data_IF_211032193897
#
_entry.id   IF_211032193897
#
_cell.length_a   1.000
_cell.length_b   1.000
_cell.length_c   1.000
_cell.angle_alpha   90.00
_cell.angle_beta   90.00
_cell.angle_gamma   90.00
#
_symmetry.space_group_name_H-M   'P 1'
#
loop_
_entity.id
_entity.type
_entity.pdbx_description
1 polymer ?
#
# COMPACT_ATOMS: atom_id res chain seq x y z
N UNK A 1 -6.03 15.96 -9.11
CA UNK A 1 -5.24 16.19 -7.56
C UNK A 1 -5.72 15.27 -6.75
N UNK A 2 -7.32 15.90 -6.16
CA UNK A 2 -7.63 14.82 -4.75
C UNK A 2 -7.30 13.55 -4.97
N UNK A 3 -7.97 12.68 -6.47
CA UNK A 3 -7.54 10.89 -6.19
C UNK A 3 -6.26 10.80 -6.24
N UNK A 4 -5.06 11.33 -6.25
CA UNK A 4 -3.59 10.83 -5.92
C UNK A 4 -3.72 10.91 -4.62
N UNK A 5 -3.98 12.00 -3.95
CA UNK A 5 -3.96 11.78 -2.50
C UNK A 5 -4.47 11.33 -1.69
N UNK A 6 -5.71 10.39 -1.86
CA UNK A 6 -6.26 9.52 -1.47
C UNK A 6 -5.73 8.16 -1.73
N UNK A 7 -5.06 7.80 -2.75
CA UNK A 7 -3.85 6.74 -3.45
C UNK A 7 -3.16 6.88 -2.51
N UNK A 8 -2.37 7.56 -2.35
CA UNK A 8 -0.93 7.76 -1.18
C UNK A 8 -1.54 7.80 -0.04
N UNK A 9 -2.52 8.33 0.33
CA UNK A 9 -2.90 8.07 1.79
C UNK A 9 -3.12 6.56 2.21
N UNK A 10 -3.75 5.87 1.38
CA UNK A 10 -3.96 4.65 1.07
C UNK A 10 -2.32 3.86 1.06
N UNK A 11 -1.37 4.22 0.62
CA UNK A 11 -0.07 3.57 0.15
C UNK A 11 0.62 3.91 1.78
N UNK A 12 0.14 4.81 2.32
CA UNK A 12 1.19 5.34 3.95
C UNK A 12 0.18 4.47 4.72
N UNK A 13 -0.97 4.44 4.62
CA UNK A 13 -1.52 2.92 5.92
C UNK A 13 -1.25 2.06 5.40
N UNK A 14 -0.63 1.06 4.28
CA UNK A 14 0.05 -0.10 3.89
C UNK A 14 0.69 0.01 5.11
N UNK A 15 1.87 1.24 4.56
CA UNK A 15 2.95 1.28 5.79
C UNK A 15 2.97 1.21 7.45
N UNK A 16 1.95 1.82 7.59
CA UNK A 16 1.51 2.01 9.17
C UNK A 16 1.20 0.55 9.55
N UNK A 17 0.55 0.18 9.39
CA UNK A 17 -0.15 -1.53 9.26
C UNK A 17 0.41 -2.49 9.44
N UNK A 18 1.67 -2.40 8.87
CA UNK A 18 2.93 -3.45 9.06
C UNK A 18 3.09 -3.95 10.48
N UNK A 19 3.78 -2.61 11.35
CA UNK A 19 4.28 -2.80 12.66
C UNK A 19 2.56 -3.05 13.46
N UNK A 20 1.56 -3.01 13.07
CA UNK A 20 0.11 -2.78 14.16
C UNK A 20 -0.06 -4.17 13.80
N UNK A 21 0.16 -5.08 12.57
CA UNK A 21 -0.40 -6.24 12.39
C UNK A 21 0.94 -7.16 12.92
N UNK A 22 1.84 -6.70 13.04
CA UNK A 22 2.87 -7.68 13.63
C UNK A 22 3.10 -7.32 15.58
N UNK A 23 2.61 -6.71 15.58
CA UNK A 23 2.62 -6.53 17.09
C UNK A 23 1.03 -7.03 17.88
N UNK A 24 0.41 -6.83 17.09
CA UNK A 24 -1.50 -7.40 17.62
C UNK A 24 -1.63 -9.31 16.94
N UNK A 25 -1.21 -9.40 16.37
CA UNK A 25 -1.54 -11.03 15.87
C UNK A 25 -0.35 -12.21 15.48
N UNK A 26 1.08 -11.67 15.48
CA UNK A 26 1.91 -12.46 15.56
C UNK A 26 2.25 -13.93 14.49
N UNK A 27 3.38 -14.04 14.09
CA UNK A 27 3.70 -15.50 13.94
C UNK A 27 2.87 -15.35 12.29
N UNK A 28 2.54 -16.70 11.96
CA UNK A 28 1.85 -16.73 10.56
C UNK A 28 0.78 -15.76 10.30
N UNK A 29 -0.43 -15.58 11.49
CA UNK A 29 -1.20 -14.49 10.54
C UNK A 29 -0.49 -12.97 10.37
N UNK A 30 0.63 -12.63 10.91
CA UNK A 30 1.06 -11.21 11.04
C UNK A 30 1.80 -11.30 8.98
N UNK A 31 2.51 -12.64 9.06
CA UNK A 31 2.98 -13.26 7.65
C UNK A 31 2.00 -12.79 6.41
N UNK A 32 0.78 -13.53 6.46
CA UNK A 32 -0.12 -13.60 5.67
C UNK A 32 -0.73 -11.55 5.41
N UNK A 33 -0.82 -11.08 6.70
CA UNK A 33 -1.21 -9.67 6.62
C UNK A 33 -0.04 -8.70 5.94
N UNK A 34 0.99 -8.76 6.23
CA UNK A 34 2.33 -8.18 5.46
C UNK A 34 1.76 -7.98 4.22
N UNK A 35 2.14 -10.11 3.40
CA UNK A 35 2.19 -10.39 1.97
C UNK A 35 0.76 -8.98 1.71
N UNK A 36 -0.55 -9.28 2.17
CA UNK A 36 -1.77 -9.09 1.79
C UNK A 36 -1.51 -7.13 1.34
N UNK A 37 -0.80 -6.45 2.78
CA UNK A 37 0.04 -5.00 2.42
C UNK A 37 0.80 -4.68 1.45
N UNK A 38 1.76 -5.38 1.14
CA UNK A 38 2.47 -5.49 0.24
C UNK A 38 2.11 -5.55 -1.36
N UNK A 39 1.31 -6.53 -1.58
CA UNK A 39 0.87 -6.67 -3.02
C UNK A 39 -0.20 -5.52 -2.81
N UNK A 40 -1.56 -4.97 -1.83
CA UNK A 40 -2.21 -3.59 -2.65
C UNK A 40 -1.07 -2.26 -2.26
N UNK A 41 -0.40 -2.53 -1.54
CA UNK A 41 1.18 -0.84 -2.43
C UNK A 41 1.70 -1.29 -3.57
N UNK A 42 1.94 -2.42 -3.85
CA UNK A 42 2.39 -2.98 -5.22
C UNK A 42 1.32 -2.37 -6.37
N UNK A 43 0.41 -2.78 -6.56
CA UNK A 43 -0.53 -2.43 -6.98
C UNK A 43 -0.61 -1.03 -7.29
N UNK A 44 -0.91 0.06 -6.16
CA UNK A 44 -1.59 1.04 -6.40
C UNK A 44 0.39 1.89 -6.51
N UNK A 45 1.23 1.36 -6.46
CA UNK A 45 2.46 2.26 -7.02
C UNK A 45 2.82 1.70 -8.70
N UNK A 46 1.98 0.99 -9.24
CA UNK A 46 2.12 0.40 -10.30
C UNK A 46 0.60 1.55 -11.04
N UNK A 47 -0.66 1.35 -10.31
CA UNK A 47 -1.78 2.41 -10.57
C UNK A 47 -1.38 3.49 -10.90
N UNK A 48 -0.70 3.96 -10.32
CA UNK A 48 -0.39 5.85 -9.92
C UNK A 48 0.47 5.79 -10.86
N UNK A 49 1.75 5.20 -11.49
CA UNK A 49 2.86 5.35 -12.53
C UNK A 49 1.77 5.37 -13.72
N UNK A 50 1.24 4.26 -13.56
CA UNK A 50 0.48 3.88 -15.34
C UNK A 50 -0.52 5.27 -15.72
N UNK A 51 -1.59 5.90 -14.57
CA UNK A 51 -2.50 6.50 -14.66
C UNK A 51 -2.46 7.90 -14.36
N UNK A 52 -0.98 8.01 -13.60
CA UNK A 52 -0.85 9.82 -13.47
C UNK A 52 0.42 10.31 -13.87
N UNK A 53 1.37 9.19 -14.22
CA UNK A 53 2.99 10.01 -14.49
C UNK A 53 3.89 8.91 -15.69
N UNK A 54 2.52 8.41 -16.76
CA UNK A 54 3.13 7.88 -17.80
C UNK A 54 2.62 8.47 -19.12
N UNK A 55 1.24 9.57 -19.06
CA UNK A 55 1.19 9.99 -20.17
C UNK A 55 1.76 11.54 -20.29
N UNK A 56 2.58 11.98 -19.11
CA UNK A 56 3.74 13.08 -18.93
C UNK A 56 4.83 13.05 -19.30
N UNK A 57 5.11 12.48 -20.45
CA UNK A 57 5.91 12.71 -21.78
C UNK A 57 5.81 12.00 -22.79
#
# INVERSE_FOLDING_TARGET
>A
MSKIHGLLAIMALCIILVPVIAYLLGGWYAYWGHALLAIVFGVLAVFIKTRYYWEEE
#
